data_IF_367280866101
#
_entry.id   IF_367280866101
#
_cell.length_a   1.000
_cell.length_b   1.000
_cell.length_c   1.000
_cell.angle_alpha   90.00
_cell.angle_beta   90.00
_cell.angle_gamma   90.00
#
_symmetry.space_group_name_H-M   'P 1'
#
loop_
_entity.id
_entity.type
_entity.pdbx_description
1 polymer ?
#
# COMPACT_ATOMS: atom_id res chain seq x y z
N UNK A 1 4.14 -6.37 19.53
CA UNK A 1 3.15 -5.15 19.71
C UNK A 1 3.63 -4.64 17.76
N UNK A 2 2.64 -4.19 17.57
CA UNK A 2 2.77 -3.74 16.08
C UNK A 2 3.18 -2.05 16.05
N UNK A 3 4.00 -1.68 15.01
CA UNK A 3 4.78 -0.67 15.19
C UNK A 3 4.08 0.10 14.02
N UNK A 4 3.20 0.85 13.73
CA UNK A 4 3.67 1.64 12.49
C UNK A 4 3.66 2.68 12.38
N UNK A 5 3.82 3.65 11.28
CA UNK A 5 4.12 5.14 11.72
C UNK A 5 2.68 6.04 11.39
N UNK A 6 2.25 6.73 11.57
CA UNK A 6 1.29 7.52 10.99
C UNK A 6 1.27 7.05 9.31
N UNK A 7 1.86 7.09 8.71
CA UNK A 7 2.17 7.03 7.25
C UNK A 7 1.65 5.94 6.97
N UNK A 8 2.31 4.92 7.24
CA UNK A 8 2.01 3.25 7.31
C UNK A 8 0.81 3.04 7.25
N UNK A 9 0.15 3.78 8.79
CA UNK A 9 -1.38 3.14 8.88
C UNK A 9 -2.15 3.87 8.00
N UNK A 10 -1.97 5.08 7.58
CA UNK A 10 -2.74 5.81 6.18
C UNK A 10 -2.70 4.86 5.08
N UNK A 11 -1.42 4.27 4.59
CA UNK A 11 -1.26 3.58 3.41
C UNK A 11 -1.89 2.33 3.49
N UNK A 12 -1.99 2.03 4.75
CA UNK A 12 -2.89 0.51 4.99
C UNK A 12 -4.23 0.51 4.85
N UNK A 13 -4.87 1.42 5.53
CA UNK A 13 -5.93 2.06 5.67
C UNK A 13 -6.59 2.15 4.02
N UNK A 14 -5.96 3.37 3.65
CA UNK A 14 -6.13 3.39 1.71
C UNK A 14 -6.19 2.57 1.35
N UNK A 15 -5.10 1.39 1.53
CA UNK A 15 -5.31 -0.16 0.17
C UNK A 15 -6.86 -0.87 0.60
N UNK A 16 -6.84 -1.09 1.91
CA UNK A 16 -7.55 -2.08 2.30
C UNK A 16 -9.31 -0.94 1.82
N UNK A 17 -9.36 -0.07 1.89
CA UNK A 17 -10.50 0.82 1.64
C UNK A 17 -11.04 0.75 -0.26
N UNK A 18 -10.02 0.77 -1.12
CA UNK A 18 -10.20 1.12 -1.89
C UNK A 18 -10.31 -0.77 -2.76
N UNK A 19 -10.35 -1.44 -1.98
CA UNK A 19 -10.67 -3.00 -1.66
C UNK A 19 -8.99 -3.33 -3.16
N UNK A 20 -7.75 -2.74 -2.67
CA UNK A 20 -6.47 -3.00 -3.46
C UNK A 20 -6.21 -4.66 -2.95
N UNK A 21 -6.39 -4.76 -1.41
CA UNK A 21 -5.88 -5.79 -1.05
C UNK A 21 -6.51 -5.67 0.32
N UNK A 22 -6.63 -7.08 0.87
CA UNK A 22 -7.25 -7.52 1.87
C UNK A 22 -6.48 -7.29 3.52
N UNK A 23 -6.90 -6.69 4.29
CA UNK A 23 -6.12 -6.98 5.46
C UNK A 23 -4.63 -8.92 5.88
N UNK A 24 -5.67 -9.73 5.56
CA UNK A 24 -5.55 -11.03 5.60
C UNK A 24 -4.39 -11.04 4.88
N UNK A 25 -4.42 -10.43 3.29
CA UNK A 25 -3.03 -10.52 2.43
C UNK A 25 -2.30 -9.83 2.80
N UNK A 26 -2.66 -8.38 3.26
CA UNK A 26 -1.70 -8.01 3.65
C UNK A 26 -0.42 -8.75 4.62
N UNK A 27 -1.14 -8.82 5.58
CA UNK A 27 -0.35 -9.51 6.98
C UNK A 27 0.26 -10.97 6.32
N UNK A 28 -0.32 -11.31 5.21
CA UNK A 28 0.89 -12.72 4.67
C UNK A 28 2.05 -12.13 3.84
N UNK A 29 1.73 -10.95 3.38
CA UNK A 29 2.87 -10.47 2.66
C UNK A 29 3.69 -10.28 3.55
N UNK A 30 2.97 -9.52 4.83
CA UNK A 30 4.35 -9.23 5.80
C UNK A 30 4.94 -10.35 6.43
N UNK A 31 4.35 -11.02 7.00
CA UNK A 31 5.18 -12.57 7.04
C UNK A 31 6.35 -13.22 5.77
N UNK A 32 6.08 -13.28 4.68
CA UNK A 32 7.01 -13.17 3.53
C UNK A 32 8.03 -12.56 3.63
N UNK A 33 7.68 -11.10 3.18
CA UNK A 33 8.43 -10.43 3.26
C UNK A 33 8.84 -9.23 4.60
N UNK A 34 10.50 -9.55 4.52
CA UNK A 34 11.10 -9.11 5.82
C UNK A 34 11.15 -8.00 5.67
N UNK A 35 10.37 -6.96 5.65
CA UNK A 35 10.37 -5.77 5.31
C UNK A 35 9.66 -4.36 6.42
N UNK A 36 10.01 -3.65 6.20
CA UNK A 36 9.13 -2.73 6.94
C UNK A 36 7.19 -2.58 6.18
N UNK A 37 6.81 -1.97 7.11
CA UNK A 37 5.29 -2.17 6.67
C UNK A 37 5.49 -1.41 5.07
N UNK A 38 6.32 -0.34 5.17
CA UNK A 38 5.52 0.71 3.91
C UNK A 38 6.22 0.07 2.57
N UNK A 39 7.25 -0.56 3.07
CA UNK A 39 8.14 -1.69 2.15
C UNK A 39 6.69 -2.82 1.24
N UNK A 40 6.32 -3.45 2.23
CA UNK A 40 5.16 -4.22 2.24
C UNK A 40 4.32 -3.70 1.77
N UNK A 41 3.46 -2.19 2.14
CA UNK A 41 2.78 -2.58 0.97
C UNK A 41 2.68 -1.40 -0.66
N UNK A 42 3.80 -0.88 -0.44
CA UNK A 42 4.45 -0.84 -1.70
C UNK A 42 4.40 -1.68 -2.51
N UNK A 43 4.91 -2.98 -2.24
CA UNK A 43 5.27 -4.22 -2.76
C UNK A 43 3.55 -4.12 -3.44
N UNK A 44 2.68 -4.57 -2.37
CA UNK A 44 1.29 -4.74 -3.09
C UNK A 44 1.13 -4.14 -4.42
N UNK A 45 1.66 -2.69 -3.89
CA UNK A 45 1.10 -1.62 -4.63
C UNK A 45 1.29 -2.02 -5.95
N UNK A 46 2.65 -2.59 -6.34
CA UNK A 46 3.33 -2.94 -7.20
C UNK A 46 2.56 -3.59 -7.84
N UNK A 47 2.39 -4.94 -7.29
CA UNK A 47 1.87 -6.64 -7.86
C UNK A 47 0.52 -5.72 -8.30
N UNK A 48 -0.25 -5.61 -7.54
CA UNK A 48 -1.85 -4.81 -8.47
C UNK A 48 -1.54 -4.16 -9.29
N UNK A 49 -1.08 -2.81 -9.23
CA UNK A 49 -1.11 -1.44 -10.01
C UNK A 49 -0.20 -1.66 -11.52
N UNK A 50 1.38 -1.83 -10.51
CA UNK A 50 2.07 -1.38 -11.65
C UNK A 50 2.95 -0.21 -10.87
N UNK A 51 2.69 0.26 -10.15
CA UNK A 51 3.20 1.48 -9.97
C UNK A 51 4.37 0.83 -8.77
N UNK A 52 5.29 2.11 -8.49
CA UNK A 52 6.18 1.57 -7.76
C UNK A 52 6.28 2.01 -6.24
N UNK A 53 5.22 2.49 -5.99
CA UNK A 53 5.08 2.99 -4.38
C UNK A 53 3.24 3.33 -4.83
N UNK A 54 3.02 3.15 -3.53
CA UNK A 54 1.51 3.89 -3.57
C UNK A 54 1.23 5.45 -3.78
N UNK A 55 2.48 6.11 -3.25
CA UNK A 55 2.30 7.35 -3.50
C UNK A 55 2.45 7.90 -5.11
N UNK A 56 2.72 7.06 -5.49
CA UNK A 56 2.93 6.54 -7.18
C UNK A 56 1.25 6.88 -8.07
N UNK A 57 0.70 5.40 -6.83
CA UNK A 57 -0.77 5.49 -7.66
C UNK A 57 -1.43 6.72 -7.33
N UNK A 58 -0.94 6.93 -6.22
CA UNK A 58 -2.05 8.17 -5.37
C UNK A 58 -1.98 9.47 -6.80
N UNK A 59 -0.95 9.68 -7.18
CA UNK A 59 -0.37 11.37 -7.34
C UNK A 59 -1.03 10.67 -8.76
N UNK A 60 -0.85 9.42 -9.33
CA UNK A 60 -1.56 9.26 -10.97
C UNK A 60 -3.19 9.26 -10.84
N UNK A 61 -3.43 8.92 -9.88
CA UNK A 61 -5.19 8.61 -9.70
C UNK A 61 -5.35 9.55 -9.74
N UNK A 62 -4.84 10.79 -9.00
CA UNK A 62 -5.70 11.99 -8.46
C UNK A 62 -5.37 13.07 -9.63
N UNK A 63 -4.26 13.15 -10.31
CA UNK A 63 -3.85 13.75 -11.47
C UNK A 63 -4.63 13.68 -12.82
N UNK A 64 -5.21 12.55 -12.55
CA UNK A 64 -5.50 12.16 -14.08
C UNK A 64 -7.44 12.96 -14.31
N UNK A 65 -7.52 13.33 -13.42
CA UNK A 65 -9.08 14.59 -13.41
C UNK A 65 -7.91 16.13 -14.10
N UNK A 66 -7.10 16.25 -13.90
CA UNK A 66 -5.90 17.75 -14.25
C UNK A 66 -6.09 17.75 -15.57
N UNK A 67 -6.24 16.74 -16.59
CA UNK A 67 -6.33 17.11 -17.84
C UNK A 67 -7.45 17.86 -18.02
#
# INVERSE_FOLDING_TARGET
MISMTDKEIEMYDYIVEIGMATPQEINLVKNIHDGSWEEVLNAIVHVRTGYQSLEQYIECELNEDEE
#
